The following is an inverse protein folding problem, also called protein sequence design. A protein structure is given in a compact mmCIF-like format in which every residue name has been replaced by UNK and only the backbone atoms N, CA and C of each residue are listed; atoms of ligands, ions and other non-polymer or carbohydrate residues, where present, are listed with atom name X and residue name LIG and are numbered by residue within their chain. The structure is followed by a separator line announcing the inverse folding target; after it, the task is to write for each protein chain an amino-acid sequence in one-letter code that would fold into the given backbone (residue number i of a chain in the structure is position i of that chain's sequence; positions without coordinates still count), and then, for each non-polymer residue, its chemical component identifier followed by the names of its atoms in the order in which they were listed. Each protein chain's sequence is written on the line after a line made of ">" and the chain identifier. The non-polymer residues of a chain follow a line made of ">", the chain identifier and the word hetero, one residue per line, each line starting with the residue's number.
data_IF_612147611818
#
_entry.id   IF_612147611818
#
_cell.length_a   1.000
_cell.length_b   1.000
_cell.length_c   1.000
_cell.angle_alpha   90.00
_cell.angle_beta   90.00
_cell.angle_gamma   90.00
#
_symmetry.space_group_name_H-M   'P 1'
#
loop_
_entity.id
_entity.type
_entity.pdbx_description
1 polymer ?
#
# COMPACT_ATOMS: atom_id res chain seq x y z
N UNK A 1 -33.24 22.05 -28.53
CA UNK A 1 -30.89 22.65 -27.95
C UNK A 1 -30.93 21.19 -26.88
N UNK A 2 -30.99 20.12 -27.48
CA UNK A 2 -30.19 18.90 -26.98
C UNK A 2 -28.63 19.34 -26.20
N UNK A 3 -28.53 19.27 -24.98
CA UNK A 3 -27.34 19.63 -24.21
C UNK A 3 -26.43 18.30 -24.67
N UNK A 4 -25.71 18.68 -25.21
CA UNK A 4 -24.30 18.05 -25.24
C UNK A 4 -23.58 17.32 -23.86
N UNK A 5 -24.15 16.36 -23.13
CA UNK A 5 -22.89 16.51 -21.78
C UNK A 5 -22.00 15.53 -22.05
N UNK A 6 -20.89 15.77 -21.82
CA UNK A 6 -19.63 15.36 -21.94
C UNK A 6 -19.43 14.02 -21.33
N UNK A 7 -19.22 12.95 -22.05
CA UNK A 7 -19.50 12.00 -21.41
C UNK A 7 -18.05 11.30 -20.73
N UNK A 8 -17.80 11.41 -19.76
CA UNK A 8 -16.77 11.78 -18.72
C UNK A 8 -16.05 9.95 -19.32
N UNK A 9 -14.86 10.45 -19.90
CA UNK A 9 -13.72 8.66 -19.95
C UNK A 9 -13.68 7.98 -18.49
N UNK A 10 -14.40 6.95 -18.20
CA UNK A 10 -13.86 6.60 -17.26
C UNK A 10 -13.44 5.02 -17.63
N UNK A 11 -12.54 5.03 -16.66
CA UNK A 11 -11.58 3.42 -17.32
C UNK A 11 -12.20 2.20 -17.30
N UNK A 12 -13.59 2.03 -16.41
CA UNK A 12 -14.65 0.95 -16.81
C UNK A 12 -15.74 1.37 -16.81
N UNK A 13 -16.33 1.03 -17.49
CA UNK A 13 -18.15 0.89 -18.33
C UNK A 13 -18.81 0.75 -16.88
N UNK A 14 -19.61 1.60 -16.42
CA UNK A 14 -20.81 1.26 -15.55
C UNK A 14 -22.25 1.31 -15.77
N UNK A 15 -23.23 0.66 -15.42
CA UNK A 15 -24.52 1.01 -15.92
C UNK A 15 -25.12 1.06 -14.43
N UNK A 16 -26.44 1.90 -14.53
CA UNK A 16 -27.04 1.60 -13.65
C UNK A 16 -27.86 0.62 -13.62
N UNK A 17 -28.94 0.07 -12.46
CA UNK A 17 -29.31 -1.22 -12.48
C UNK A 17 -30.67 -0.22 -12.64
N UNK A 18 -31.56 -1.04 -13.46
CA UNK A 18 -32.95 -0.49 -13.92
C UNK A 18 -33.83 -0.07 -12.95
N UNK A 19 -34.25 -0.26 -11.96
CA UNK A 19 -34.42 0.12 -10.73
C UNK A 19 -33.94 1.19 -10.24
N UNK A 20 -33.39 1.15 -10.08
CA UNK A 20 -32.61 2.94 -9.34
C UNK A 20 -32.97 3.87 -10.64
N UNK A 21 -32.52 3.68 -12.10
CA UNK A 21 -32.95 4.61 -13.30
C UNK A 21 -34.16 5.09 -13.34
N UNK A 22 -35.07 4.17 -12.95
CA UNK A 22 -36.64 4.38 -13.31
C UNK A 22 -36.92 5.23 -12.02
N UNK A 23 -36.16 4.78 -10.53
CA UNK A 23 -36.71 5.70 -9.65
C UNK A 23 -36.26 7.14 -9.46
N UNK A 24 -35.08 7.29 -10.54
CA UNK A 24 -34.62 8.76 -10.38
C UNK A 24 -35.30 9.61 -11.66
N UNK A 25 -35.66 8.71 -12.28
CA UNK A 25 -36.88 9.19 -13.74
C UNK A 25 -37.82 9.66 -13.22
N UNK A 26 -38.65 8.81 -12.30
CA UNK A 26 -39.95 8.93 -11.55
C UNK A 26 -40.15 10.12 -10.55
N UNK A 27 -38.66 10.36 -10.06
CA UNK A 27 -38.47 11.24 -9.18
C UNK A 27 -38.55 10.88 -7.49
N UNK A 28 -38.89 9.28 -7.55
CA UNK A 28 -39.23 8.58 -6.59
C UNK A 28 -37.67 8.62 -5.29
N UNK A 29 -36.89 8.84 -6.12
CA UNK A 29 -35.54 8.64 -5.32
C UNK A 29 -34.10 10.08 -5.86
N UNK A 30 -33.82 10.85 -4.75
CA UNK A 30 -32.66 11.78 -5.30
C UNK A 30 -31.84 10.70 -5.39
N UNK A 31 -30.91 11.24 -6.77
CA UNK A 31 -29.57 11.19 -6.75
C UNK A 31 -28.51 10.86 -5.31
N UNK A 32 -28.85 11.48 -4.91
CA UNK A 32 -27.37 11.66 -3.43
C UNK A 32 -28.06 10.56 -2.19
N UNK A 33 -29.54 9.75 -2.68
CA UNK A 33 -29.79 8.96 -1.55
C UNK A 33 -30.07 6.94 -2.29
N UNK A 34 -29.51 7.20 -3.18
CA UNK A 34 -29.56 5.72 -4.02
C UNK A 34 -28.51 4.47 -3.17
N UNK A 35 -29.19 3.27 -2.89
CA UNK A 35 -28.80 2.67 -2.08
C UNK A 35 -27.41 2.26 -2.34
N UNK A 36 -26.62 2.47 -3.44
CA UNK A 36 -25.20 2.71 -3.66
C UNK A 36 -24.11 3.38 -2.65
N UNK A 37 -24.96 4.16 -1.81
CA UNK A 37 -24.14 5.20 -1.25
C UNK A 37 -23.32 4.49 0.13
N UNK A 38 -22.43 4.31 0.18
CA UNK A 38 -21.89 3.49 1.41
C UNK A 38 -21.31 4.90 2.30
N UNK A 39 -21.63 5.54 3.35
CA UNK A 39 -21.58 6.78 3.61
C UNK A 39 -21.43 6.38 5.18
N UNK A 40 -20.36 6.20 5.48
CA UNK A 40 -20.14 6.37 6.88
C UNK A 40 -20.04 7.96 7.93
N UNK A 41 -20.01 8.11 8.96
CA UNK A 41 -20.08 9.32 9.39
C UNK A 41 -18.55 9.22 10.08
N UNK A 42 -17.97 10.88 10.95
CA UNK A 42 -16.78 10.55 11.66
C UNK A 42 -17.14 9.20 12.73
N UNK A 43 -15.97 8.70 12.69
CA UNK A 43 -15.41 7.40 13.49
C UNK A 43 -14.27 7.81 14.31
N UNK A 44 -14.77 7.50 15.53
CA UNK A 44 -13.98 7.49 16.90
C UNK A 44 -13.81 6.11 17.55
N UNK A 45 -12.66 6.13 17.58
CA UNK A 45 -12.39 5.15 19.08
C UNK A 45 -13.11 4.67 20.18
N UNK A 46 -13.34 3.83 20.36
CA UNK A 46 -14.29 2.81 21.66
C UNK A 46 -13.42 3.66 22.81
N UNK A 47 -14.22 4.08 23.68
CA UNK A 47 -14.03 4.80 24.68
C UNK A 47 -12.42 4.16 25.85
N UNK A 48 -12.64 2.57 25.79
CA UNK A 48 -12.25 1.46 26.04
C UNK A 48 -10.44 1.85 26.05
N UNK A 49 -10.64 1.64 24.14
CA UNK A 49 -9.27 1.70 23.54
C UNK A 49 -8.34 2.95 23.20
N UNK A 50 -9.21 4.08 23.59
CA UNK A 50 -8.75 5.57 23.46
C UNK A 50 -7.56 4.98 25.17
N UNK A 51 -8.78 4.91 25.89
CA UNK A 51 -8.00 4.86 27.41
C UNK A 51 -6.77 4.28 27.61
N UNK A 52 -6.69 2.54 26.81
CA UNK A 52 -5.56 1.79 26.77
C UNK A 52 -4.20 2.74 25.80
N UNK A 53 -4.79 3.14 24.86
CA UNK A 53 -3.98 4.16 24.05
C UNK A 53 -3.03 5.26 24.75
N UNK A 54 -3.84 6.29 25.05
CA UNK A 54 -3.30 7.29 26.13
C UNK A 54 -2.62 6.51 27.62
N UNK A 55 -3.13 5.25 28.02
CA UNK A 55 -2.33 4.82 29.59
C UNK A 55 -0.56 4.01 28.71
N UNK A 56 -0.93 3.73 27.64
CA UNK A 56 0.45 3.02 26.73
C UNK A 56 1.68 3.89 26.41
N UNK A 57 0.39 4.95 25.76
CA UNK A 57 1.67 6.44 25.58
C UNK A 57 2.24 7.42 26.41
N UNK A 58 1.70 7.57 27.31
CA UNK A 58 1.77 8.49 28.37
C UNK A 58 3.03 8.16 29.09
N UNK A 59 4.09 7.45 29.32
CA UNK A 59 5.52 7.03 29.72
C UNK A 59 6.40 7.67 28.51
N UNK A 60 6.36 7.91 27.29
CA UNK A 60 6.77 8.34 26.45
C UNK A 60 6.98 9.95 26.33
N UNK A 61 7.71 10.69 25.81
CA UNK A 61 7.71 12.01 25.41
C UNK A 61 6.97 12.43 24.19
N UNK A 62 5.80 13.14 24.69
CA UNK A 62 4.86 13.22 23.58
C UNK A 62 5.07 14.07 22.29
N UNK A 63 6.07 15.67 22.53
CA UNK A 63 6.25 15.80 21.22
C UNK A 63 7.18 15.15 20.24
N UNK A 64 8.49 14.34 20.55
CA UNK A 64 9.03 13.85 20.04
C UNK A 64 8.56 12.34 19.48
N UNK A 65 7.78 11.37 20.66
CA UNK A 65 7.06 10.35 19.92
C UNK A 65 6.10 10.67 18.35
N UNK A 66 5.16 12.35 18.91
CA UNK A 66 3.99 12.48 17.62
C UNK A 66 5.01 12.88 16.41
N UNK A 67 6.60 13.37 16.41
CA UNK A 67 6.86 13.47 15.41
C UNK A 67 7.68 12.73 14.20
N UNK A 68 8.59 11.55 15.83
CA UNK A 68 8.24 10.35 15.07
C UNK A 68 7.59 9.33 14.67
N UNK A 69 6.42 9.47 15.08
CA UNK A 69 4.85 8.85 14.67
C UNK A 69 4.50 9.39 13.55
N UNK A 70 4.81 10.40 12.98
CA UNK A 70 4.59 11.23 11.61
C UNK A 70 5.55 10.88 10.87
N UNK A 71 6.76 10.52 10.95
CA UNK A 71 7.81 10.20 9.89
C UNK A 71 7.37 8.74 9.93
N UNK A 72 7.49 7.84 10.86
CA UNK A 72 7.21 6.85 10.53
C UNK A 72 6.01 6.08 9.90
N UNK A 73 4.81 7.06 10.14
CA UNK A 73 3.31 6.65 9.09
C UNK A 73 3.77 7.62 7.71
N UNK A 74 4.22 8.00 7.72
CA UNK A 74 5.38 8.74 5.96
C UNK A 74 5.99 7.70 5.18
N UNK A 75 7.19 7.06 6.35
CA UNK A 75 8.07 6.14 5.99
C UNK A 75 7.48 4.54 5.43
N UNK A 76 5.74 3.95 6.16
CA UNK A 76 5.30 3.10 6.05
C UNK A 76 4.57 3.24 4.94
N UNK A 77 3.70 4.97 4.54
CA UNK A 77 3.29 5.16 3.20
C UNK A 77 3.78 4.86 1.88
N UNK A 78 5.46 5.13 2.32
CA UNK A 78 6.39 5.20 0.83
C UNK A 78 6.88 3.43 0.50
N UNK A 79 6.20 2.98 1.37
CA UNK A 79 7.34 1.44 1.24
C UNK A 79 6.56 0.67 -0.50
N UNK A 80 7.38 0.03 -1.10
CA UNK A 80 6.92 -0.90 -1.80
C UNK A 80 7.03 -2.44 -1.20
N UNK A 81 6.48 -3.04 -2.38
CA UNK A 81 7.17 -4.67 -1.61
C UNK A 81 7.98 -4.82 -2.44
N UNK A 82 9.06 -5.67 -1.62
CA UNK A 82 10.21 -6.90 -2.30
C UNK A 82 9.96 -6.93 -3.50
N UNK A 83 10.64 -6.87 -4.02
CA UNK A 83 10.29 -7.98 -5.27
C UNK A 83 10.52 -9.20 -4.99
N UNK A 84 9.68 -10.01 -5.78
CA UNK A 84 9.63 -11.52 -5.88
C UNK A 84 10.75 -11.90 -6.72
N UNK A 85 11.48 -13.46 -6.64
CA UNK A 85 13.02 -14.20 -6.74
C UNK A 85 12.88 -13.94 -8.17
N UNK A 86 11.32 -13.98 -8.86
CA UNK A 86 11.52 -14.48 -10.03
C UNK A 86 11.51 -12.88 -10.83
N UNK A 87 11.26 -11.97 -10.59
CA UNK A 87 10.89 -10.90 -10.88
C UNK A 87 12.67 -10.22 -10.69
N UNK A 88 13.29 -10.32 -9.75
CA UNK A 88 14.78 -10.10 -9.33
C UNK A 88 15.60 -10.33 -10.36
N UNK A 89 15.39 -12.05 -10.42
CA UNK A 89 16.54 -12.17 -11.50
C UNK A 89 15.84 -11.71 -12.79
N UNK A 90 14.76 -11.68 -13.63
CA UNK A 90 14.79 -11.09 -14.92
C UNK A 90 15.19 -9.31 -14.94
N UNK A 91 15.22 -8.89 -13.64
CA UNK A 91 15.38 -7.39 -14.26
C UNK A 91 17.05 -7.22 -14.08
N UNK A 92 17.88 -8.86 -13.10
CA UNK A 92 19.48 -8.40 -13.56
C UNK A 92 19.68 -8.61 -15.25
N UNK A 93 18.73 -9.38 -15.56
CA UNK A 93 19.02 -9.56 -17.10
C UNK A 93 18.78 -9.28 -18.03
N UNK A 94 17.71 -8.00 -17.99
CA UNK A 94 17.69 -6.88 -18.63
C UNK A 94 18.30 -5.84 -18.29
N UNK A 95 18.66 -5.50 -16.98
CA UNK A 95 20.16 -5.22 -16.46
C UNK A 95 21.47 -5.28 -17.47
N UNK A 96 21.82 -6.46 -17.41
CA UNK A 96 22.88 -7.02 -17.99
C UNK A 96 23.02 -7.06 -19.39
N UNK A 97 21.77 -7.24 -19.98
CA UNK A 97 21.55 -6.64 -20.97
C UNK A 97 22.11 -5.74 -21.92
N UNK A 98 21.55 -4.86 -20.87
CA UNK A 98 21.15 -3.22 -21.47
C UNK A 98 22.89 -3.15 -21.05
N UNK A 99 23.48 -3.24 -20.44
CA UNK A 99 25.26 -3.34 -20.14
C UNK A 99 25.77 -3.63 -21.16
N UNK A 100 25.65 -5.04 -21.40
CA UNK A 100 26.18 -5.95 -22.73
C UNK A 100 26.66 -5.17 -24.22
N UNK A 101 24.69 -4.15 -24.24
CA UNK A 101 24.65 -3.41 -25.14
C UNK A 101 25.66 -2.29 -25.61
N UNK A 102 25.50 -1.65 -24.27
CA UNK A 102 26.60 -0.36 -23.89
C UNK A 102 28.07 -0.89 -24.15
N UNK A 103 28.53 -2.11 -24.06
CA UNK A 103 30.19 -2.34 -23.85
C UNK A 103 30.87 -2.18 -25.42
N UNK A 104 31.67 -2.20 -25.69
CA UNK A 104 32.38 -1.52 -26.98
C UNK A 104 33.44 -2.88 -27.06
N UNK A 105 33.87 -3.70 -26.21
CA UNK A 105 34.25 -5.10 -26.41
C UNK A 105 33.62 -5.82 -25.60
N UNK A 106 32.93 -6.97 -26.38
CA UNK A 106 32.22 -8.16 -25.92
C UNK A 106 33.98 -9.11 -25.49
N UNK A 107 33.36 -9.66 -24.27
CA UNK A 107 34.57 -10.50 -23.29
C UNK A 107 34.64 -12.20 -23.90
N UNK A 108 33.35 -12.10 -24.63
CA UNK A 108 33.55 -13.56 -25.04
C UNK A 108 34.02 -13.56 -26.46
N UNK A 109 34.74 -12.66 -27.14
CA UNK A 109 35.49 -12.36 -28.67
C UNK A 109 36.70 -13.18 -28.27
N UNK A 110 36.91 -14.36 -29.59
CA UNK A 110 38.04 -14.91 -29.32
C UNK A 110 39.67 -14.04 -29.22
N UNK A 111 39.57 -13.06 -29.50
CA UNK A 111 40.39 -11.62 -29.76
C UNK A 111 41.15 -11.01 -28.02
N UNK A 112 40.34 -11.33 -26.98
CA UNK A 112 40.26 -11.16 -25.74
C UNK A 112 40.72 -12.38 -24.96
N UNK A 113 42.38 -11.64 -24.18
CA UNK A 113 42.95 -12.53 -23.86
C UNK A 113 42.38 -12.56 -22.16
N UNK A 114 42.76 -13.85 -21.43
CA UNK A 114 41.74 -14.08 -20.36
C UNK A 114 42.20 -13.49 -19.45
N UNK A 115 43.04 -12.99 -19.04
CA UNK A 115 43.32 -11.38 -18.35
C UNK A 115 42.73 -10.11 -18.32
N UNK A 116 42.40 -9.68 -19.31
CA UNK A 116 41.22 -8.80 -19.47
C UNK A 116 39.88 -9.63 -19.80
N UNK A 117 39.57 -10.67 -20.28
CA UNK A 117 37.91 -11.04 -20.03
C UNK A 117 37.87 -11.31 -18.51
N UNK A 118 38.77 -11.63 -17.26
CA UNK A 118 38.25 -11.56 -16.48
C UNK A 118 38.04 -10.42 -15.61
N UNK A 119 38.82 -9.38 -16.02
CA UNK A 119 38.67 -8.02 -15.58
C UNK A 119 37.01 -7.35 -16.15
N UNK A 120 36.90 -7.38 -17.20
CA UNK A 120 35.72 -6.86 -17.81
C UNK A 120 34.48 -7.92 -17.21
N UNK A 121 34.89 -9.09 -17.04
CA UNK A 121 33.49 -9.78 -16.87
C UNK A 121 32.92 -9.29 -14.86
N UNK A 122 34.21 -8.70 -14.09
CA UNK A 122 33.95 -8.26 -12.56
C UNK A 122 33.67 -6.97 -13.07
N UNK A 123 34.28 -6.30 -14.05
CA UNK A 123 34.04 -4.27 -14.45
C UNK A 123 31.73 -4.20 -14.25
N UNK A 124 31.67 -5.54 -15.49
CA UNK A 124 30.56 -5.65 -15.94
C UNK A 124 29.87 -6.33 -14.31
N UNK A 125 29.93 -7.61 -13.84
CA UNK A 125 29.23 -7.54 -12.37
C UNK A 125 29.20 -6.45 -11.40
N UNK A 126 29.75 -5.93 -11.32
CA UNK A 126 30.38 -4.45 -10.77
C UNK A 126 29.18 -3.49 -10.78
N UNK A 127 28.91 -3.19 -11.97
CA UNK A 127 28.34 -2.25 -13.13
C UNK A 127 26.32 -2.68 -12.56
N UNK A 128 26.30 -3.96 -12.59
CA UNK A 128 24.63 -4.94 -12.56
C UNK A 128 24.51 -4.71 -11.08
N UNK A 129 25.89 -4.94 -10.09
CA UNK A 129 24.87 -4.86 -8.82
C UNK A 129 25.02 -2.98 -8.37
N UNK A 130 25.82 -2.15 -8.73
CA UNK A 130 25.64 -0.85 -8.72
C UNK A 130 24.01 -0.07 -9.43
N UNK A 131 23.95 -0.66 -10.39
CA UNK A 131 22.15 -0.74 -11.13
C UNK A 131 21.27 -1.36 -10.12
N UNK A 132 21.49 -2.51 -10.02
CA UNK A 132 20.70 -2.82 -9.27
C UNK A 132 20.63 -2.44 -7.69
N UNK A 133 21.28 -1.68 -7.06
CA UNK A 133 20.68 -1.43 -5.75
C UNK A 133 20.35 0.15 -6.07
N UNK A 134 20.41 1.18 -7.57
CA UNK A 134 19.95 2.27 -7.60
C UNK A 134 18.32 1.60 -7.87
N UNK A 135 18.03 0.83 -9.08
CA UNK A 135 16.73 0.80 -9.58
C UNK A 135 15.50 -0.16 -8.47
N UNK A 136 16.10 -0.57 -7.75
CA UNK A 136 15.41 -1.59 -6.85
C UNK A 136 15.50 -1.47 -5.47
N UNK A 137 13.85 -1.12 -5.05
CA UNK A 137 13.73 -0.56 -3.54
C UNK A 137 14.29 -0.88 -2.56
N UNK A 138 14.99 -0.71 -1.94
CA UNK A 138 15.83 -1.39 -0.64
C UNK A 138 14.64 -1.52 0.47
N UNK A 139 14.38 -2.72 0.08
CA UNK A 139 13.32 -3.30 1.34
C UNK A 139 14.41 -4.09 2.51
N UNK A 140 13.57 -2.97 3.79
CA UNK A 140 14.05 -3.68 4.67
C UNK A 140 12.67 -3.89 5.81
N UNK A 141 12.87 -4.81 6.64
CA UNK A 141 11.64 -5.06 7.19
C UNK A 141 11.90 -3.97 8.81
N UNK A 142 10.77 -3.57 9.19
CA UNK A 142 10.48 -3.09 10.38
C UNK A 142 10.49 -3.89 11.63
N UNK A 143 11.67 -3.37 12.78
CA UNK A 143 11.90 -4.00 13.67
C UNK A 143 11.49 -3.40 14.95
N UNK A 144 9.84 -3.55 15.29
CA UNK A 144 9.30 -3.14 16.29
C UNK A 144 9.69 -3.21 17.73
N UNK A 145 10.13 -1.78 18.45
CA UNK A 145 10.57 -2.60 20.29
C UNK A 145 9.35 -1.08 20.43
N UNK A 146 9.28 -1.04 21.66
CA UNK A 146 8.74 -0.45 22.85
C UNK A 146 8.49 0.92 22.49
N UNK A 147 9.67 1.76 21.73
CA UNK A 147 9.21 2.83 21.46
C UNK A 147 8.22 3.01 20.16
N UNK A 148 9.23 2.19 18.99
CA UNK A 148 8.68 1.64 17.59
C UNK A 148 6.96 1.59 17.62
N UNK A 149 6.72 0.43 18.46
CA UNK A 149 5.28 0.18 18.76
C UNK A 149 4.62 1.67 18.92
N UNK A 150 4.87 2.42 20.18
CA UNK A 150 4.38 3.56 20.86
C UNK A 150 4.07 4.28 19.43
N UNK A 151 5.04 4.59 18.49
CA UNK A 151 4.96 5.67 17.75
C UNK A 151 4.51 4.87 16.58
N UNK A 152 3.89 3.24 16.38
CA UNK A 152 2.40 2.95 15.17
C UNK A 152 1.52 3.30 16.08
N UNK A 153 1.16 2.77 17.55
CA UNK A 153 -0.15 3.43 18.43
C UNK A 153 -0.62 4.42 17.91
N UNK A 154 0.36 5.96 18.15
CA UNK A 154 0.31 7.46 17.77
C UNK A 154 -0.39 7.90 16.69
N UNK A 155 0.52 7.15 16.12
CA UNK A 155 -0.06 7.50 14.50
C UNK A 155 -0.87 6.44 13.86
N UNK A 156 -0.96 5.74 14.14
CA UNK A 156 -2.21 4.52 13.01
C UNK A 156 -3.17 3.77 13.81
N UNK A 157 -3.13 4.09 15.01
CA UNK A 157 -4.23 3.13 16.01
C UNK A 157 -5.68 3.87 15.35
N UNK A 158 -6.04 5.36 15.27
CA UNK A 158 -7.16 5.98 15.09
C UNK A 158 -7.50 5.73 13.56
N UNK A 159 -6.50 6.11 11.77
CA UNK A 159 -6.73 5.34 11.18
C UNK A 159 -7.22 4.21 10.81
N UNK A 160 -6.34 3.28 11.48
CA UNK A 160 -6.53 1.68 11.21
C UNK A 160 -7.55 1.45 11.59
N UNK A 161 -8.15 1.48 12.28
CA UNK A 161 -9.57 1.63 13.34
C UNK A 161 -10.42 2.26 12.05
N UNK A 162 -10.59 3.29 11.49
CA UNK A 162 -11.35 4.15 11.05
C UNK A 162 -11.74 3.15 10.03
N UNK A 163 -10.39 2.83 9.39
CA UNK A 163 -10.38 2.66 7.60
C UNK A 163 -11.33 0.66 7.77
N UNK A 164 -10.78 0.16 9.13
CA UNK A 164 -11.78 -1.34 9.33
C UNK A 164 -12.70 -1.18 9.69
N UNK A 165 -13.62 -0.23 10.17
CA UNK A 165 -14.84 0.30 10.89
C UNK A 165 -15.72 0.72 9.05
N UNK A 166 -14.95 1.58 9.00
CA UNK A 166 -15.29 2.35 7.15
C UNK A 166 -15.75 0.36 5.75
N UNK A 167 -14.81 -0.46 6.27
CA UNK A 167 -14.97 -1.61 5.79
C UNK A 167 -16.26 -2.90 6.38
N UNK A 168 -16.44 -2.87 7.13
CA UNK A 168 -16.87 -3.83 7.99
C UNK A 168 -18.40 -3.07 8.37
N UNK A 169 -18.10 -1.85 8.05
CA UNK A 169 -20.05 -1.47 7.81
C UNK A 169 -20.15 -1.63 6.60
N UNK A 170 -19.70 -1.09 5.77
CA UNK A 170 -20.01 -1.86 4.58
C UNK A 170 -20.20 -3.18 3.65
N UNK A 171 -19.24 -4.39 4.38
CA UNK A 171 -19.58 -5.63 4.50
C UNK A 171 -21.23 -5.68 4.83
N UNK A 172 -21.09 -5.36 6.04
CA UNK A 172 -22.34 -5.56 6.88
C UNK A 172 -24.03 -4.98 6.19
N UNK A 173 -23.75 -3.59 5.49
CA UNK A 173 -24.71 -3.21 4.98
C UNK A 173 -24.98 -4.09 3.22
N UNK A 174 -24.30 -4.57 2.84
CA UNK A 174 -24.34 -5.36 1.60
C UNK A 174 -24.86 -6.87 2.09
N UNK A 175 -24.58 -7.14 3.12
CA UNK A 175 -24.89 -8.70 3.73
C UNK A 175 -24.79 -8.49 4.76
N UNK A 176 -26.38 -8.44 4.78
CA UNK A 176 -26.79 -7.98 6.44
C UNK A 176 -26.74 -9.35 7.23
N UNK A 177 -26.80 -10.62 6.52
CA UNK A 177 -26.39 -12.16 7.36
C UNK A 177 -24.94 -11.98 7.70
N UNK A 178 -24.05 -11.07 7.49
CA UNK A 178 -22.49 -11.19 7.61
C UNK A 178 -22.39 -11.52 9.27
N UNK A 179 -21.87 -12.51 9.83
CA UNK A 179 -21.53 -12.86 11.47
C UNK A 179 -20.45 -13.70 10.98
N UNK A 180 -19.68 -13.09 11.57
CA UNK A 180 -18.57 -14.26 11.35
C UNK A 180 -18.08 -14.91 12.90
N UNK A 181 -17.66 -15.75 12.71
CA UNK A 181 -17.58 -16.57 14.28
C UNK A 181 -16.11 -16.79 14.10
N UNK A 182 -15.43 -16.36 13.56
CA UNK A 182 -14.01 -16.46 13.58
C UNK A 182 -13.38 -15.67 12.72
N UNK A 183 -12.08 -14.76 13.21
CA UNK A 183 -11.48 -13.94 12.35
C UNK A 183 -9.55 -14.46 12.25
N UNK A 184 -9.50 -14.33 11.42
CA UNK A 184 -7.64 -14.66 11.16
C UNK A 184 -7.47 -13.33 10.67
N UNK A 185 -6.05 -12.79 11.69
CA UNK A 185 -5.66 -11.50 11.71
C UNK A 185 -4.11 -11.67 11.37
N UNK A 186 -3.66 -11.71 10.34
CA UNK A 186 -2.44 -11.73 9.91
C UNK A 186 -1.31 -10.22 10.00
N UNK A 187 -0.68 -10.40 10.56
CA UNK A 187 0.18 -8.73 10.80
C UNK A 187 -0.73 -7.30 12.01
N UNK A 188 -1.44 -8.30 12.89
CA UNK A 188 -2.51 -7.56 13.72
C UNK A 188 -2.16 -6.08 14.26
N UNK A 189 -0.48 -6.55 14.10
CA UNK A 189 -0.29 -4.76 15.27
C UNK A 189 -0.72 -4.63 16.34
N UNK A 190 -1.51 -3.37 16.00
CA UNK A 190 -2.15 -3.24 17.39
C UNK A 190 -3.55 -3.54 17.72
N UNK A 191 -3.78 -4.79 17.08
CA UNK A 191 -4.95 -5.34 17.30
C UNK A 191 -6.47 -4.69 16.52
N UNK A 192 -6.51 -3.57 15.99
CA UNK A 192 -7.33 -2.81 15.33
C UNK A 192 -8.53 -3.91 14.77
N UNK A 193 -8.31 -4.62 14.19
CA UNK A 193 -9.35 -5.76 13.94
C UNK A 193 -10.40 -6.24 14.87
N UNK A 194 -10.14 -6.76 15.83
CA UNK A 194 -10.94 -7.13 16.82
C UNK A 194 -11.58 -5.90 17.72
N UNK A 195 -11.79 -4.68 17.20
CA UNK A 195 -12.39 -3.70 17.79
C UNK A 195 -13.94 -3.51 17.24
#
# INVERSE_FOLDING_TARGET
>A
NASTKAKLKTKFNFELSADVSESLKNGSMKARRHAGRMGVGVVHLPEALSQAAFNTLKDYPEKSLLGDANKLSSYIWSRHAPLEKDEYHHKIRDVEDTIKEQEMVDPSSPHVGEELRGRLLESRKSKVITKMKKDVYHWKPIEYNGYRAAMYVAGRLAPDYASLYRIMAEVKKRDPHFSPLTLLDFGSGVGTSMW
#
